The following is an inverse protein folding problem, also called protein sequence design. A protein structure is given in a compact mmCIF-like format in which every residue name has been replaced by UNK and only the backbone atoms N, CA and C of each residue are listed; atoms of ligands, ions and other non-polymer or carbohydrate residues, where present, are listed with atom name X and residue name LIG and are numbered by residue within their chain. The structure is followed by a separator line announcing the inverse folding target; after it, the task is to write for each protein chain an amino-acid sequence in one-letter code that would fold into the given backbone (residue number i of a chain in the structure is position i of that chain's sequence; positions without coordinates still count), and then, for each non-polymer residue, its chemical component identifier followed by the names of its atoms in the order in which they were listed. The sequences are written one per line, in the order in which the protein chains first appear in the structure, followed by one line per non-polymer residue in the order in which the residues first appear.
data_IF_873038965795
#
_entry.id   IF_873038965795
#
_cell.length_a   1.000
_cell.length_b   1.000
_cell.length_c   1.000
_cell.angle_alpha   90.00
_cell.angle_beta   90.00
_cell.angle_gamma   90.00
#
_symmetry.space_group_name_H-M   'P 1'
#
loop_
_entity.id
_entity.type
_entity.pdbx_description
1 polymer ?
#
# COMPACT_ATOMS: atom_id res chain seq x y z
N UNK A 1 -23.32 -0.11 27.00
CA UNK A 1 -22.26 0.67 26.08
C UNK A 1 -22.99 0.00 24.42
N UNK A 2 -23.29 1.33 23.63
CA UNK A 2 -23.55 1.02 22.38
C UNK A 2 -23.66 2.50 21.62
N UNK A 3 -22.61 2.19 20.60
CA UNK A 3 -22.53 3.85 20.02
C UNK A 3 -23.15 4.11 18.94
N UNK A 4 -23.69 4.95 18.56
CA UNK A 4 -24.19 5.61 17.49
C UNK A 4 -23.83 6.36 16.43
N UNK A 5 -24.62 5.55 15.09
CA UNK A 5 -24.17 6.41 13.47
C UNK A 5 -25.34 7.24 13.46
N UNK A 6 -24.71 8.63 13.25
CA UNK A 6 -25.13 9.88 12.65
C UNK A 6 -24.69 10.88 12.13
N UNK A 7 -25.07 10.99 10.86
CA UNK A 7 -25.27 12.10 9.69
C UNK A 7 -24.67 13.57 10.25
N UNK A 8 -24.12 13.67 9.56
CA UNK A 8 -23.61 15.57 9.32
C UNK A 8 -24.23 16.35 7.99
N UNK A 9 -25.26 16.86 8.03
CA UNK A 9 -26.13 18.04 7.10
C UNK A 9 -25.02 18.78 6.79
N UNK A 10 -25.13 19.68 5.53
CA UNK A 10 -24.84 20.97 4.66
C UNK A 10 -24.43 22.20 5.06
N UNK A 11 -23.52 22.73 4.77
CA UNK A 11 -23.64 24.38 4.59
C UNK A 11 -22.85 24.89 3.44
N UNK A 12 -22.77 25.49 1.99
CA UNK A 12 -21.85 25.53 1.45
C UNK A 12 -21.11 26.70 1.36
N UNK A 13 -20.14 27.03 0.74
CA UNK A 13 -19.15 28.27 0.19
C UNK A 13 -18.07 28.51 1.37
N UNK A 14 -16.87 28.24 0.91
CA UNK A 14 -15.72 28.88 0.27
C UNK A 14 -14.60 27.48 0.25
N UNK A 15 -14.26 28.38 -1.71
CA UNK A 15 -13.41 27.36 -2.21
C UNK A 15 -12.09 27.32 -1.41
N UNK A 16 -11.53 27.11 -0.65
CA UNK A 16 -10.36 26.96 -0.13
C UNK A 16 -9.55 26.22 -1.30
N UNK A 17 -8.40 26.64 -1.63
CA UNK A 17 -7.72 26.48 -2.82
C UNK A 17 -6.87 24.89 -3.18
N UNK A 18 -7.83 24.35 -3.83
CA UNK A 18 -7.72 22.65 -3.79
C UNK A 18 -5.79 22.68 -4.38
N UNK A 19 -4.94 22.08 -3.41
CA UNK A 19 -3.78 21.73 -4.94
C UNK A 19 -3.84 20.86 -5.68
N UNK A 20 -3.35 21.20 -6.90
CA UNK A 20 -3.62 20.84 -7.95
C UNK A 20 -3.16 19.27 -8.55
N UNK A 21 -3.36 18.38 -6.81
CA UNK A 21 -2.90 17.02 -7.38
C UNK A 21 -4.30 16.20 -7.57
N UNK A 22 -4.08 15.51 -8.82
CA UNK A 22 -5.23 14.78 -9.47
C UNK A 22 -5.85 13.32 -8.24
N UNK A 23 -5.24 13.42 -7.18
CA UNK A 23 -5.75 11.99 -6.17
C UNK A 23 -6.66 12.80 -5.30
N UNK A 24 -7.40 12.52 -5.05
CA UNK A 24 -8.36 13.14 -3.73
C UNK A 24 -7.85 12.68 -1.93
N UNK A 25 -7.32 13.82 -1.34
CA UNK A 25 -6.97 13.69 -0.36
C UNK A 25 -6.48 12.78 1.24
N UNK A 26 -5.72 11.69 -0.07
CA UNK A 26 -4.91 10.63 0.61
C UNK A 26 -4.21 9.95 -0.24
N UNK A 27 -2.60 10.20 0.10
CA UNK A 27 -1.66 9.72 -1.71
C UNK A 27 -1.14 8.71 -0.56
N UNK A 28 -0.69 7.37 -1.20
CA UNK A 28 -0.09 6.03 -0.25
C UNK A 28 1.33 5.95 -0.66
N UNK A 29 2.21 5.79 0.35
CA UNK A 29 3.70 5.52 -0.31
C UNK A 29 4.21 4.27 0.11
N UNK A 30 4.52 2.95 -0.91
CA UNK A 30 4.71 2.15 -0.95
C UNK A 30 6.28 2.04 -0.83
N UNK A 31 7.08 1.75 -0.18
CA UNK A 31 8.52 1.61 -0.37
C UNK A 31 9.08 0.14 0.08
N UNK A 32 10.01 -0.60 -1.11
CA UNK A 32 10.98 -1.21 -1.18
C UNK A 32 11.84 -1.16 -0.11
N UNK A 33 12.91 -1.54 0.92
CA UNK A 33 13.80 -1.66 1.31
C UNK A 33 14.82 -2.44 1.34
N UNK A 34 16.06 -2.66 1.27
CA UNK A 34 16.93 -3.92 1.78
C UNK A 34 17.37 -4.27 2.72
N UNK A 35 18.12 -5.41 3.06
CA UNK A 35 18.63 -5.50 4.39
C UNK A 35 19.30 -5.09 5.42
N UNK A 36 19.69 -3.98 5.14
CA UNK A 36 20.26 -2.64 5.77
C UNK A 36 19.59 -1.32 6.05
N UNK A 37 17.96 -1.57 5.64
CA UNK A 37 17.17 -0.09 5.89
C UNK A 37 17.72 0.52 4.82
N UNK A 38 18.13 0.79 3.65
CA UNK A 38 18.17 1.05 2.65
C UNK A 38 16.91 1.30 1.31
N UNK A 39 16.18 2.41 0.99
CA UNK A 39 15.68 2.25 0.16
C UNK A 39 15.71 2.47 -1.30
N UNK A 40 15.52 1.22 -1.90
CA UNK A 40 15.58 0.39 -3.16
C UNK A 40 14.51 1.34 -4.02
N UNK A 41 13.26 0.97 -3.37
CA UNK A 41 12.43 1.51 -4.47
C UNK A 41 10.96 1.71 -3.73
N UNK A 42 10.34 2.91 -4.57
CA UNK A 42 9.12 3.66 -4.12
C UNK A 42 7.90 3.60 -5.16
N UNK A 43 6.20 3.64 -4.86
CA UNK A 43 5.80 3.79 -5.51
C UNK A 43 4.52 4.79 -4.71
N UNK A 44 4.34 5.97 -5.31
CA UNK A 44 3.39 6.78 -5.02
C UNK A 44 1.81 6.54 -5.57
N UNK A 45 1.07 6.17 -5.28
CA UNK A 45 -0.72 6.48 -5.42
C UNK A 45 -1.44 6.85 -4.80
N UNK A 46 -3.09 7.45 -5.19
CA UNK A 46 -3.76 8.23 -4.58
C UNK A 46 -4.26 7.17 -3.51
N UNK A 47 -4.52 7.48 -2.78
CA UNK A 47 -4.96 6.80 -1.29
C UNK A 47 -6.43 5.98 -1.71
N UNK A 48 -7.18 6.30 -2.72
CA UNK A 48 -8.17 4.98 -3.67
C UNK A 48 -7.65 3.17 -3.72
N UNK A 49 -6.73 3.77 -4.00
CA UNK A 49 -5.81 2.26 -4.28
C UNK A 49 -5.33 1.20 -3.58
N UNK A 50 -5.97 0.17 -3.97
CA UNK A 50 -5.48 -1.37 -3.02
C UNK A 50 -3.82 -1.51 -2.60
N UNK A 51 -3.08 -1.58 -1.81
CA UNK A 51 -2.26 -1.89 -1.66
C UNK A 51 -1.87 -3.00 -2.74
N UNK A 52 -2.15 -3.87 -2.47
CA UNK A 52 -2.00 -5.55 -2.89
C UNK A 52 -1.48 -5.33 -4.95
N UNK A 53 -2.11 -4.15 -4.96
CA UNK A 53 -1.94 -4.66 -6.70
C UNK A 53 -0.79 -3.59 -6.60
N UNK A 54 -0.08 -2.87 -5.92
CA UNK A 54 0.97 -2.40 -6.30
C UNK A 54 2.08 -3.36 -5.43
N UNK A 55 2.71 -4.03 -4.81
CA UNK A 55 3.71 -5.06 -4.69
C UNK A 55 3.95 -5.98 -5.20
N UNK A 56 3.57 -6.33 -6.13
CA UNK A 56 3.63 -7.11 -7.30
C UNK A 56 4.59 -5.93 -8.35
N UNK A 57 3.96 -5.28 -8.95
CA UNK A 57 4.99 -4.10 -9.41
C UNK A 57 5.90 -3.70 -8.96
N UNK A 58 6.13 -3.46 -7.28
CA UNK A 58 7.11 -2.81 -6.47
C UNK A 58 8.30 -4.28 -6.69
N UNK A 59 7.87 -5.30 -6.51
CA UNK A 59 9.26 -6.59 -6.50
C UNK A 59 9.27 -7.11 -8.07
N UNK A 60 8.76 -6.99 -8.78
CA UNK A 60 8.79 -7.45 -10.29
C UNK A 60 10.19 -7.46 -10.83
N UNK A 61 11.20 -6.23 -10.49
CA UNK A 61 12.30 -6.30 -11.56
C UNK A 61 13.45 -6.69 -9.98
N UNK A 62 13.14 -7.10 -8.87
CA UNK A 62 13.86 -7.71 -8.02
C UNK A 62 14.18 -8.98 -7.85
N UNK A 63 15.13 -9.45 -7.59
CA UNK A 63 15.52 -11.14 -7.18
C UNK A 63 16.08 -11.23 -5.73
N UNK A 64 15.10 -10.88 -4.59
CA UNK A 64 15.44 -10.42 -3.10
C UNK A 64 15.53 -12.56 -2.60
N UNK A 65 16.22 -13.04 -2.09
CA UNK A 65 15.93 -14.43 -1.40
C UNK A 65 15.14 -14.43 -0.14
N UNK A 66 14.63 -13.47 0.35
CA UNK A 66 13.46 -13.05 1.41
C UNK A 66 12.75 -11.95 1.22
N UNK A 67 11.57 -12.02 1.38
CA UNK A 67 10.81 -10.95 1.35
C UNK A 67 9.95 -10.28 2.68
N UNK A 68 10.03 -9.52 3.43
CA UNK A 68 9.40 -9.14 4.82
C UNK A 68 8.55 -8.46 4.26
N UNK A 69 6.88 -8.52 4.69
CA UNK A 69 6.26 -7.81 4.67
C UNK A 69 4.85 -7.72 5.68
N UNK A 70 3.97 -6.43 5.32
CA UNK A 70 2.95 -6.18 6.38
C UNK A 70 1.64 -7.12 6.41
N UNK A 71 1.29 -7.81 7.05
CA UNK A 71 -0.22 -8.74 7.08
C UNK A 71 -1.18 -8.54 6.02
N UNK A 72 -1.37 -6.84 5.45
CA UNK A 72 -2.35 -6.63 4.72
C UNK A 72 -1.85 -7.01 3.18
N UNK A 73 -0.46 -7.77 3.16
CA UNK A 73 0.42 -7.67 1.61
C UNK A 73 0.21 -9.24 2.05
N UNK A 74 -0.67 -10.41 2.42
CA UNK A 74 -0.98 -11.70 2.96
C UNK A 74 -2.17 -12.05 2.08
N UNK A 75 -1.58 -12.13 0.50
CA UNK A 75 -2.28 -12.59 -0.72
C UNK A 75 -1.98 -13.39 -1.13
N UNK A 76 -2.76 -14.78 -1.54
CA UNK A 76 -1.85 -15.72 -2.08
C UNK A 76 -1.41 -15.88 -3.59
N UNK A 77 -1.55 -14.74 -4.89
CA UNK A 77 -1.52 -14.29 -5.61
C UNK A 77 -0.01 -13.42 -5.65
N UNK A 78 0.09 -13.16 -4.69
CA UNK A 78 1.78 -12.54 -4.17
C UNK A 78 2.55 -13.34 -3.63
N UNK A 79 2.10 -14.49 -2.77
CA UNK A 79 3.26 -15.64 -2.42
C UNK A 79 3.55 -16.18 -3.79
N UNK A 80 2.91 -16.79 -4.39
CA UNK A 80 2.68 -17.36 -5.74
C UNK A 80 3.69 -16.50 -6.24
N UNK A 81 3.80 -15.24 -6.70
CA UNK A 81 4.39 -14.47 -6.98
C UNK A 81 6.32 -14.27 -6.29
N UNK A 82 6.17 -14.49 -5.32
CA UNK A 82 7.65 -14.42 -4.61
C UNK A 82 8.38 -15.65 -4.44
N UNK A 83 7.01 -17.06 -4.39
CA UNK A 83 7.70 -18.08 -4.45
C UNK A 83 8.06 -18.78 -6.23
N UNK A 84 7.49 -18.13 -6.76
CA UNK A 84 8.14 -18.50 -8.48
C UNK A 84 9.45 -17.51 -8.57
N UNK A 85 9.67 -16.33 -8.35
CA UNK A 85 11.31 -15.94 -8.01
C UNK A 85 11.96 -16.58 -6.83
N UNK A 86 11.88 -17.74 -6.27
CA UNK A 86 12.85 -18.61 -5.42
C UNK A 86 12.72 -17.42 -4.47
N UNK A 87 12.00 -16.64 -3.82
CA UNK A 87 11.67 -16.20 -2.99
C UNK A 87 11.55 -16.53 -1.60
N UNK A 88 11.47 -16.38 -0.33
CA UNK A 88 10.90 -16.82 0.39
C UNK A 88 10.11 -15.82 1.37
N UNK A 89 8.79 -15.89 1.28
CA UNK A 89 7.49 -14.95 2.12
C UNK A 89 7.30 -15.25 3.64
N UNK A 90 8.06 -13.87 3.97
CA UNK A 90 7.76 -13.75 5.74
C UNK A 90 6.83 -12.80 5.90
N UNK A 91 5.61 -13.23 5.96
CA UNK A 91 4.23 -12.38 6.48
C UNK A 91 3.57 -13.18 7.58
N UNK A 92 3.45 -12.10 8.32
CA UNK A 92 2.42 -12.56 9.37
C UNK A 92 1.21 -13.08 9.53
N UNK A 93 0.94 -14.13 9.46
CA UNK A 93 0.23 -15.19 9.51
C UNK A 93 -1.32 -14.83 9.88
N UNK A 94 -2.55 -15.30 9.40
CA UNK A 94 -4.06 -14.59 9.38
C UNK A 94 -4.29 -15.18 10.88
#
# INVERSE_FOLDING_TARGET
MRAHHHAAGAVKKRRASFWPFRGGLSTKIHVCVDGLGQAVRFILTGGQRNDITQTEALIKEMKPSVILADKAYDGDALIACIQNKNAKAVIASR
#
